data_IF_224945442356
#
_entry.id   IF_224945442356
#
_cell.length_a   1.000
_cell.length_b   1.000
_cell.length_c   1.000
_cell.angle_alpha   90.00
_cell.angle_beta   90.00
_cell.angle_gamma   90.00
#
_symmetry.space_group_name_H-M   'P 1'
#
loop_
_entity.id
_entity.type
_entity.pdbx_description
1 polymer ?
#
# COMPACT_ATOMS: atom_id res chain seq x y z
N UNK A 1 -51.39 -49.20 53.36
CA UNK A 1 -52.57 -48.19 53.33
C UNK A 1 -51.79 -47.94 51.72
N UNK A 2 -52.99 -47.70 50.50
CA UNK A 2 -52.82 -47.11 49.01
C UNK A 2 -52.56 -45.70 49.45
N UNK A 3 -51.12 -45.45 49.04
CA UNK A 3 -51.63 -43.64 48.95
C UNK A 3 -51.49 -43.41 47.02
N UNK A 4 -52.50 -42.44 46.92
CA UNK A 4 -52.71 -42.29 45.66
C UNK A 4 -51.20 -41.26 45.23
N UNK A 5 -50.69 -41.34 44.01
CA UNK A 5 -50.51 -40.25 43.09
C UNK A 5 -51.18 -39.75 42.05
N UNK A 6 -51.82 -38.61 41.50
CA UNK A 6 -52.90 -38.33 40.89
C UNK A 6 -51.74 -37.62 40.19
N UNK A 7 -51.76 -38.15 38.31
CA UNK A 7 -50.85 -37.61 37.57
C UNK A 7 -51.73 -36.69 36.52
N UNK A 8 -51.35 -35.34 36.93
CA UNK A 8 -51.79 -34.21 36.13
C UNK A 8 -51.14 -34.24 35.11
N UNK A 9 -51.20 -34.43 33.71
CA UNK A 9 -51.03 -33.92 32.26
C UNK A 9 -51.22 -32.41 32.36
N UNK A 10 -50.28 -31.61 32.43
CA UNK A 10 -50.46 -30.08 31.90
C UNK A 10 -49.98 -30.00 30.58
N UNK A 11 -51.63 -29.85 29.68
CA UNK A 11 -51.25 -29.47 27.97
C UNK A 11 -50.68 -28.12 28.31
N UNK A 12 -49.23 -28.01 27.78
CA UNK A 12 -48.71 -26.21 27.16
C UNK A 12 -49.50 -26.83 26.33
N UNK A 13 -50.20 -25.49 25.92
CA UNK A 13 -51.03 -24.98 24.58
C UNK A 13 -49.47 -23.84 24.00
N UNK A 14 -48.87 -24.37 23.26
CA UNK A 14 -47.91 -23.88 22.53
C UNK A 14 -48.82 -22.64 21.43
N UNK A 15 -48.25 -21.56 22.20
CA UNK A 15 -49.00 -20.43 20.81
C UNK A 15 -47.92 -20.50 20.19
N UNK A 16 -48.24 -21.25 19.51
CA UNK A 16 -46.95 -21.12 17.70
C UNK A 16 -47.60 -20.01 17.26
N UNK A 17 -46.62 -18.42 17.41
CA UNK A 17 -46.43 -17.58 16.44
C UNK A 17 -45.81 -17.68 15.33
N UNK A 18 -47.00 -18.11 14.51
CA UNK A 18 -46.57 -18.09 13.26
C UNK A 18 -46.07 -16.91 12.58
N UNK A 19 -44.44 -16.27 12.77
CA UNK A 19 -43.67 -15.93 11.98
C UNK A 19 -43.39 -16.45 10.70
N UNK A 20 -44.54 -15.77 9.84
CA UNK A 20 -44.17 -16.05 8.23
C UNK A 20 -42.59 -15.38 8.09
N UNK A 21 -41.42 -16.14 8.20
CA UNK A 21 -40.03 -16.07 7.17
C UNK A 21 -40.80 -16.58 5.68
N UNK A 22 -40.49 -15.34 4.93
CA UNK A 22 -40.42 -15.82 3.72
C UNK A 22 -39.86 -14.72 2.99
N UNK A 23 -38.95 -14.63 2.58
CA UNK A 23 -37.96 -13.51 2.37
C UNK A 23 -36.40 -13.96 1.52
N UNK A 24 -35.27 -15.10 2.86
CA UNK A 24 -33.99 -15.19 2.34
C UNK A 24 -34.14 -16.55 1.62
N UNK A 25 -34.45 -17.59 2.84
CA UNK A 25 -34.38 -18.91 2.00
C UNK A 25 -35.93 -18.99 1.45
N UNK A 26 -34.73 -18.96 0.57
CA UNK A 26 -35.24 -19.77 -1.27
C UNK A 26 -34.34 -19.45 -2.40
N UNK A 27 -34.66 -19.97 -3.60
CA UNK A 27 -33.70 -20.44 -4.42
C UNK A 27 -32.82 -18.72 -5.31
N UNK A 28 -31.99 -18.81 -5.06
CA UNK A 28 -30.63 -17.47 -5.12
C UNK A 28 -30.11 -16.66 -4.55
N UNK A 29 -31.10 -15.77 -3.23
CA UNK A 29 -30.77 -15.38 -2.26
C UNK A 29 -29.91 -16.00 -1.62
N UNK A 30 -28.94 -15.76 -1.15
CA UNK A 30 -27.47 -16.24 -0.32
C UNK A 30 -27.71 -15.69 1.21
N UNK A 31 -28.16 -14.52 1.40
CA UNK A 31 -27.44 -14.12 2.81
C UNK A 31 -28.29 -12.57 2.37
N UNK A 32 -28.80 -11.63 3.83
CA UNK A 32 -29.20 -10.88 3.81
C UNK A 32 -28.53 -10.20 5.50
N UNK A 33 -28.33 -8.84 5.26
CA UNK A 33 -28.14 -8.09 6.53
C UNK A 33 -29.17 -6.88 6.53
N UNK A 34 -29.43 -6.26 7.64
CA UNK A 34 -29.65 -7.46 8.95
C UNK A 34 -30.42 -8.85 8.64
N UNK A 35 -30.00 -9.46 9.33
CA UNK A 35 -30.86 -11.03 8.94
C UNK A 35 -32.44 -10.94 9.36
N UNK A 36 -33.26 -11.86 8.81
CA UNK A 36 -34.52 -11.80 9.35
C UNK A 36 -35.29 -11.70 10.38
N UNK A 37 -35.78 -10.69 11.13
CA UNK A 37 -35.95 -10.75 12.74
C UNK A 37 -35.07 -9.93 13.60
N UNK A 38 -33.82 -9.81 12.89
CA UNK A 38 -32.44 -9.02 14.37
C UNK A 38 -32.89 -8.13 15.09
N UNK A 39 -32.60 -8.49 16.56
CA UNK A 39 -33.17 -7.56 16.91
C UNK A 39 -32.24 -6.54 18.08
N UNK A 40 -30.66 -6.48 17.15
CA UNK A 40 -29.13 -6.07 18.01
C UNK A 40 -28.71 -5.08 16.53
N UNK A 41 -29.71 -4.47 15.74
CA UNK A 41 -29.40 -4.02 14.18
C UNK A 41 -28.95 -2.33 14.89
N UNK A 42 -28.10 -1.84 14.61
CA UNK A 42 -27.18 -0.42 14.68
C UNK A 42 -27.60 0.44 13.72
N UNK A 43 -27.85 1.71 13.91
CA UNK A 43 -28.68 2.78 13.23
C UNK A 43 -27.97 3.12 12.02
N UNK A 44 -26.62 2.24 12.23
CA UNK A 44 -26.00 2.74 10.69
C UNK A 44 -26.28 1.46 10.13
N UNK A 45 -26.98 0.79 9.85
CA UNK A 45 -26.97 -0.49 9.03
C UNK A 45 -27.40 -0.06 7.57
N UNK A 46 -26.87 -0.69 6.56
CA UNK A 46 -26.97 -0.63 5.39
C UNK A 46 -27.61 -2.18 4.61
N UNK A 47 -28.68 -1.73 4.66
CA UNK A 47 -29.35 -3.06 4.13
C UNK A 47 -28.75 -4.16 3.16
N UNK A 48 -28.56 -5.16 2.74
CA UNK A 48 -27.48 -5.69 1.78
C UNK A 48 -28.56 -7.45 1.59
N UNK A 49 -28.62 -7.41 0.19
CA UNK A 49 -28.39 -8.73 -0.44
C UNK A 49 -27.80 -9.38 -1.54
N UNK A 50 -27.40 -10.49 -1.01
CA UNK A 50 -26.47 -11.02 -1.99
C UNK A 50 -27.15 -12.09 -2.74
N UNK A 51 -27.16 -12.03 -3.83
CA UNK A 51 -27.22 -13.56 -4.50
C UNK A 51 -26.40 -14.15 -5.44
N UNK A 52 -26.66 -15.66 -5.78
CA UNK A 52 -25.58 -17.04 -6.18
C UNK A 52 -25.41 -16.38 -7.54
N UNK A 53 -26.18 -15.56 -8.32
CA UNK A 53 -26.20 -14.82 -9.83
C UNK A 53 -25.96 -13.52 -10.19
N UNK A 54 -25.36 -13.57 -11.03
CA UNK A 54 -25.49 -11.84 -11.69
C UNK A 54 -26.88 -11.12 -11.10
N UNK A 55 -26.66 -10.05 -10.85
CA UNK A 55 -28.02 -9.08 -10.72
C UNK A 55 -27.95 -8.41 -12.30
N UNK A 56 -29.09 -8.71 -13.11
CA UNK A 56 -29.09 -7.57 -13.77
C UNK A 56 -29.24 -6.24 -13.80
N UNK A 57 -28.72 -5.46 -13.65
CA UNK A 57 -28.78 -4.03 -13.34
C UNK A 57 -29.86 -3.09 -14.04
N UNK A 58 -30.56 -3.54 -14.88
CA UNK A 58 -31.60 -3.02 -15.68
C UNK A 58 -32.96 -3.37 -14.83
N UNK A 59 -32.95 -4.66 -14.41
CA UNK A 59 -34.10 -4.97 -13.10
C UNK A 59 -33.91 -4.05 -12.52
N UNK A 60 -33.10 -3.11 -11.58
CA UNK A 60 -33.07 -2.49 -10.78
C UNK A 60 -33.68 -0.78 -10.97
N UNK A 61 -34.86 -0.40 -10.10
CA UNK A 61 -34.85 0.60 -10.20
C UNK A 61 -35.06 1.41 -8.67
N UNK A 62 -36.05 2.80 -8.80
CA UNK A 62 -35.53 3.38 -7.22
C UNK A 62 -36.28 2.73 -6.43
N UNK A 63 -37.51 2.02 -6.23
CA UNK A 63 -38.26 1.31 -5.57
C UNK A 63 -38.28 0.01 -5.44
N UNK A 64 -36.96 -0.87 -5.91
CA UNK A 64 -36.77 -2.28 -5.62
C UNK A 64 -36.84 -2.90 -4.57
N UNK A 65 -35.90 -2.23 -3.77
CA UNK A 65 -35.79 -1.82 -1.63
C UNK A 65 -37.08 -0.81 -1.50
N UNK A 66 -37.82 -1.20 -0.96
CA UNK A 66 -38.40 -0.61 0.12
C UNK A 66 -38.03 -0.53 1.45
N UNK A 67 -37.60 0.40 2.09
CA UNK A 67 -37.92 0.08 3.62
C UNK A 67 -38.77 1.58 4.27
N UNK A 68 -39.32 0.37 5.57
CA UNK A 68 -40.48 1.49 6.23
C UNK A 68 -40.18 0.81 7.63
N UNK A 69 -40.77 2.12 8.13
CA UNK A 69 -40.82 1.97 9.86
C UNK A 69 -41.78 1.68 10.19
N UNK A 70 -42.52 0.88 11.04
CA UNK A 70 -43.39 0.14 11.67
C UNK A 70 -43.59 1.10 12.37
N UNK A 71 -42.65 1.12 13.72
CA UNK A 71 -42.65 1.64 15.09
C UNK A 71 -41.49 2.47 15.28
N UNK A 72 -41.45 4.00 15.45
CA UNK A 72 -42.56 4.66 15.33
C UNK A 72 -43.07 4.53 14.05
N UNK A 73 -44.47 4.88 13.21
CA UNK A 73 -44.79 4.40 12.11
C UNK A 73 -44.23 5.69 11.02
N UNK A 74 -43.25 5.03 10.15
CA UNK A 74 -42.85 6.01 9.14
C UNK A 74 -42.96 5.12 7.71
N UNK A 75 -44.14 5.52 6.63
CA UNK A 75 -44.51 5.11 5.66
C UNK A 75 -43.31 4.33 4.40
N UNK A 76 -42.11 5.28 4.59
CA UNK A 76 -41.19 4.91 3.75
C UNK A 76 -39.94 5.83 4.18
N UNK A 77 -38.33 5.20 4.03
CA UNK A 77 -36.92 5.07 4.74
C UNK A 77 -36.79 5.60 3.11
N UNK A 78 -36.24 7.01 2.89
CA UNK A 78 -35.50 7.74 1.82
C UNK A 78 -34.27 6.65 1.58
N UNK A 79 -33.68 6.43 0.59
CA UNK A 79 -32.38 5.94 0.32
C UNK A 79 -32.56 5.65 -1.18
N UNK A 80 -30.96 5.12 -1.94
CA UNK A 80 -30.36 4.90 -2.70
C UNK A 80 -30.65 3.30 -3.28
N UNK A 81 -30.85 2.57 -3.72
CA UNK A 81 -30.55 1.46 -4.44
C UNK A 81 -29.47 0.85 -5.70
N UNK A 82 -28.16 0.13 -5.33
CA UNK A 82 -27.14 0.04 -6.31
C UNK A 82 -26.89 -1.48 -5.95
N UNK A 83 -26.17 -1.66 -7.11
CA UNK A 83 -25.48 -3.08 -7.28
C UNK A 83 -24.01 -3.06 -7.12
N UNK A 84 -23.51 -3.84 -5.92
CA UNK A 84 -21.90 -3.81 -5.58
C UNK A 84 -22.14 -5.39 -6.24
N UNK A 85 -20.21 -5.22 -6.16
CA UNK A 85 -19.88 -6.62 -7.06
C UNK A 85 -20.53 -7.55 -8.20
N UNK A 86 -21.09 -7.19 -9.21
CA UNK A 86 -22.30 -7.68 -9.93
C UNK A 86 -23.41 -8.73 -8.88
N UNK A 87 -23.09 -9.26 -7.75
CA UNK A 87 -23.95 -10.00 -7.52
C UNK A 87 -24.90 -9.58 -6.06
N UNK A 88 -24.12 -8.02 -5.75
CA UNK A 88 -25.07 -7.49 -4.19
C UNK A 88 -25.90 -6.16 -4.52
N UNK A 89 -27.07 -6.65 -4.19
CA UNK A 89 -28.04 -5.08 -3.88
C UNK A 89 -27.96 -4.50 -2.39
N UNK A 90 -27.82 -3.79 -2.69
CA UNK A 90 -27.38 -2.47 -1.29
C UNK A 90 -28.56 -1.30 -1.25
N UNK A 91 -29.08 -0.99 -0.20
CA UNK A 91 -30.03 0.05 -0.48
C UNK A 91 -29.15 0.78 1.01
N UNK A 92 -29.06 2.06 0.33
CA UNK A 92 -28.01 3.18 1.19
C UNK A 92 -29.09 4.58 1.73
N UNK A 93 -29.80 3.89 2.86
CA UNK A 93 -31.25 4.86 3.84
C UNK A 93 -30.19 6.69 3.71
N UNK A 94 -30.68 7.70 3.13
CA UNK A 94 -30.26 8.50 3.27
C UNK A 94 -30.02 9.77 4.58
N UNK A 95 -30.26 9.00 5.40
CA UNK A 95 -29.86 9.43 6.68
C UNK A 95 -30.03 7.95 7.93
N UNK A 96 -29.16 8.16 9.03
CA UNK A 96 -29.00 6.64 9.89
C UNK A 96 -30.39 6.33 10.13
N UNK A 97 -30.73 5.20 10.52
CA UNK A 97 -32.18 4.56 10.91
C UNK A 97 -32.28 5.15 12.71
N UNK A 98 -33.67 5.41 12.96
CA UNK A 98 -34.11 5.79 14.08
C UNK A 98 -34.02 4.67 14.66
N UNK A 99 -34.02 4.48 15.67
CA UNK A 99 -34.53 3.29 16.85
C UNK A 99 -35.76 3.17 16.51
N UNK A 100 -36.19 1.69 16.36
CA UNK A 100 -37.49 1.40 16.44
C UNK A 100 -37.68 -0.32 14.75
N UNK A 101 -38.84 -0.26 14.63
CA UNK A 101 -39.02 -2.00 14.08
C UNK A 101 -39.23 -1.33 12.61
N UNK A 102 -38.30 -2.31 11.68
CA UNK A 102 -38.72 -2.17 10.53
C UNK A 102 -39.11 -2.87 9.53
N UNK A 103 -40.01 -2.69 8.42
CA UNK A 103 -40.34 -3.81 7.79
C UNK A 103 -39.59 -3.43 6.15
N UNK A 104 -38.55 -4.43 5.35
CA UNK A 104 -37.97 -4.36 4.15
C UNK A 104 -39.15 -5.52 3.33
N UNK A 105 -38.94 -4.59 2.33
CA UNK A 105 -39.58 -5.65 1.01
C UNK A 105 -38.44 -5.53 -0.53
N UNK A 106 -38.21 -6.98 -1.09
CA UNK A 106 -37.60 -6.46 -2.22
C UNK A 106 -38.41 -6.83 -3.36
N UNK A 107 -38.35 -6.24 -4.39
CA UNK A 107 -39.58 -6.59 -5.25
C UNK A 107 -38.65 -7.74 -5.93
N UNK A 108 -39.30 -8.08 -6.95
CA UNK A 108 -38.65 -9.40 -8.32
C UNK A 108 -37.82 -8.90 -8.84
N UNK A 109 -36.77 -9.48 -9.24
CA UNK A 109 -35.34 -9.10 -9.68
C UNK A 109 -34.97 -9.63 -10.78
N UNK A 110 -34.03 -10.15 -11.54
CA UNK A 110 -33.61 -10.84 -12.81
C UNK A 110 -32.25 -10.69 -12.66
N UNK A 111 -32.35 -12.16 -12.45
CA UNK A 111 -30.63 -12.61 -12.40
C UNK A 111 -30.45 -13.51 -13.78
N UNK A 112 -28.72 -13.63 -14.39
CA UNK A 112 -28.63 -13.92 -15.54
C UNK A 112 -28.41 -15.51 -14.99
N UNK A 113 -28.91 -16.17 -16.46
CA UNK A 113 -28.85 -17.71 -16.02
C UNK A 113 -27.03 -17.55 -16.69
N UNK A 114 -26.57 -19.00 -16.20
CA UNK A 114 -25.24 -19.76 -17.34
C UNK A 114 -25.55 -20.17 -17.95
N UNK A 115 -24.82 -19.95 -19.32
CA UNK A 115 -25.38 -21.12 -21.03
C UNK A 115 -25.78 -22.22 -19.78
N UNK A 116 -26.68 -23.21 -19.74
CA UNK A 116 -27.93 -24.18 -20.13
C UNK A 116 -27.22 -25.23 -20.61
N UNK A 117 -26.10 -25.91 -19.99
CA UNK A 117 -25.35 -27.42 -21.41
C UNK A 117 -26.19 -28.19 -21.72
N UNK A 118 -27.81 -28.87 -20.54
CA UNK A 118 -28.01 -29.46 -20.32
C UNK A 118 -30.16 -29.06 -21.12
N UNK A 119 -30.36 -28.65 -22.07
CA UNK A 119 -32.03 -28.44 -22.18
C UNK A 119 -32.52 -29.84 -23.24
N UNK A 120 -33.66 -31.05 -22.05
CA UNK A 120 -34.16 -31.92 -23.02
C UNK A 120 -34.62 -30.95 -24.86
N UNK A 121 -34.34 -31.55 -25.18
CA UNK A 121 -34.84 -31.36 -27.11
C UNK A 121 -36.33 -31.55 -26.96
N UNK A 122 -37.46 -31.11 -27.19
CA UNK A 122 -38.59 -31.29 -27.27
C UNK A 122 -39.38 -31.47 -28.42
N UNK A 123 -38.98 -30.37 -29.46
CA UNK A 123 -39.83 -30.64 -30.99
C UNK A 123 -38.38 -31.03 -31.84
N UNK A 124 -39.09 -31.11 -32.84
CA UNK A 124 -38.37 -31.99 -33.99
C UNK A 124 -37.16 -31.24 -35.01
N UNK A 125 -37.58 -29.68 -34.63
CA UNK A 125 -36.86 -28.49 -35.25
C UNK A 125 -35.38 -28.97 -34.05
N UNK A 126 -35.54 -28.78 -32.64
CA UNK A 126 -34.50 -28.15 -31.42
C UNK A 126 -33.79 -29.87 -31.40
N UNK A 127 -34.30 -31.16 -32.11
CA UNK A 127 -33.50 -32.28 -32.05
C UNK A 127 -32.25 -32.43 -33.05
N UNK A 128 -33.28 -31.48 -34.70
CA UNK A 128 -31.74 -31.15 -35.67
C UNK A 128 -30.76 -30.01 -35.19
N UNK A 129 -31.08 -28.99 -34.75
CA UNK A 129 -30.56 -27.97 -34.21
C UNK A 129 -29.51 -28.83 -33.25
N UNK A 130 -29.47 -29.47 -32.23
CA UNK A 130 -28.42 -29.99 -31.44
C UNK A 130 -28.03 -31.04 -32.34
N UNK A 131 -28.64 -31.43 -33.09
CA UNK A 131 -27.38 -32.15 -33.81
C UNK A 131 -26.50 -31.99 -34.91
N UNK A 132 -27.48 -30.89 -35.65
CA UNK A 132 -26.13 -29.84 -36.72
C UNK A 132 -25.23 -29.37 -35.74
N UNK A 133 -25.22 -28.71 -34.23
CA UNK A 133 -24.43 -28.11 -33.40
C UNK A 133 -23.25 -28.54 -32.75
N UNK A 134 -23.95 -29.86 -32.66
CA UNK A 134 -22.74 -31.10 -32.01
C UNK A 134 -21.67 -31.38 -33.09
N UNK A 135 -22.04 -31.06 -34.25
CA UNK A 135 -21.11 -31.76 -35.22
C UNK A 135 -20.02 -30.56 -35.34
N UNK A 136 -19.98 -29.56 -34.69
CA UNK A 136 -19.03 -28.10 -34.61
C UNK A 136 -18.77 -27.56 -33.63
N UNK A 137 -19.30 -28.16 -32.54
CA UNK A 137 -19.01 -27.41 -31.11
C UNK A 137 -18.92 -28.33 -30.14
N UNK A 138 -18.33 -28.61 -29.39
CA UNK A 138 -18.29 -29.57 -28.04
C UNK A 138 -19.11 -29.44 -27.00
N UNK A 139 -19.00 -28.45 -26.83
CA UNK A 139 -20.73 -27.47 -26.15
C UNK A 139 -21.58 -26.79 -27.22
N UNK A 140 -22.83 -27.46 -27.24
CA UNK A 140 -24.17 -27.79 -28.43
C UNK A 140 -24.24 -25.99 -27.40
N UNK A 141 -24.32 -24.96 -26.20
CA UNK A 141 -25.03 -24.16 -25.72
C UNK A 141 -23.95 -23.12 -26.66
N UNK A 142 -22.45 -23.07 -27.12
CA UNK A 142 -21.93 -22.33 -27.82
C UNK A 142 -22.30 -21.69 -28.89
N UNK A 143 -23.09 -22.92 -29.76
CA UNK A 143 -23.56 -22.33 -31.64
C UNK A 143 -24.64 -21.94 -31.43
N UNK A 144 -24.64 -20.80 -32.56
CA UNK A 144 -25.47 -19.56 -32.17
C UNK A 144 -26.49 -19.55 -32.92
N UNK A 145 -26.98 -20.88 -33.41
CA UNK A 145 -28.48 -21.57 -33.73
C UNK A 145 -28.97 -22.24 -32.38
N UNK A 146 -28.33 -22.52 -31.23
CA UNK A 146 -28.66 -23.10 -30.25
C UNK A 146 -29.77 -22.27 -29.41
N UNK A 147 -29.50 -20.72 -29.23
CA UNK A 147 -30.60 -19.17 -28.41
C UNK A 147 -31.43 -19.44 -29.67
N UNK A 148 -31.47 -19.40 -30.48
CA UNK A 148 -32.59 -19.14 -31.73
C UNK A 148 -33.82 -20.39 -31.45
N UNK A 149 -33.30 -21.77 -31.38
CA UNK A 149 -34.02 -22.51 -31.27
C UNK A 149 -34.63 -23.20 -30.02
N UNK A 150 -34.06 -22.68 -29.04
CA UNK A 150 -34.26 -23.49 -27.41
C UNK A 150 -34.62 -22.16 -26.78
N UNK A 151 -35.79 -22.02 -26.65
CA UNK A 151 -36.34 -21.46 -25.62
C UNK A 151 -35.63 -21.20 -24.56
N UNK A 152 -34.59 -20.75 -24.53
CA UNK A 152 -33.58 -20.60 -23.26
C UNK A 152 -33.67 -19.44 -22.46
N UNK A 153 -34.20 -19.31 -21.20
CA UNK A 153 -34.57 -17.83 -20.34
C UNK A 153 -33.25 -17.53 -20.22
N UNK A 154 -32.94 -16.51 -20.78
CA UNK A 154 -31.87 -15.77 -20.20
C UNK A 154 -31.76 -14.97 -18.76
N UNK A 155 -33.18 -14.67 -18.45
CA UNK A 155 -32.91 -14.27 -16.59
C UNK A 155 -33.88 -15.22 -16.06
N UNK A 156 -33.62 -15.14 -14.45
CA UNK A 156 -34.25 -16.04 -14.02
C UNK A 156 -35.08 -14.80 -13.03
N UNK A 157 -35.93 -15.21 -12.49
CA UNK A 157 -36.76 -13.46 -11.87
C UNK A 157 -37.21 -14.41 -10.48
N UNK A 158 -36.27 -13.34 -9.75
CA UNK A 158 -36.53 -14.13 -8.18
C UNK A 158 -37.79 -13.74 -7.42
N UNK A 159 -38.40 -14.65 -6.29
CA UNK A 159 -39.19 -14.16 -5.53
C UNK A 159 -39.30 -13.04 -4.70
N UNK A 160 -40.06 -12.08 -4.86
CA UNK A 160 -40.69 -11.37 -3.56
C UNK A 160 -40.07 -11.36 -2.05
N UNK A 161 -38.58 -10.24 -1.93
CA UNK A 161 -38.32 -11.12 -0.23
C UNK A 161 -38.97 -9.76 0.66
N UNK A 162 -39.48 -10.06 2.15
CA UNK A 162 -40.02 -9.21 2.87
C UNK A 162 -40.09 -10.18 4.09
N UNK A 163 -39.20 -9.68 5.31
CA UNK A 163 -39.50 -9.34 6.69
C UNK A 163 -38.90 -8.43 7.63
N UNK A 164 -38.83 -8.44 8.61
CA UNK A 164 -39.06 -7.18 9.52
C UNK A 164 -37.55 -7.55 10.83
N UNK A 165 -36.86 -6.62 10.59
CA UNK A 165 -36.06 -6.22 12.09
C UNK A 165 -35.89 -5.18 13.16
N UNK A 166 -35.66 -5.08 13.80
CA UNK A 166 -35.14 -4.23 15.12
C UNK A 166 -34.05 -3.34 15.20
N UNK A 167 -33.82 -2.16 15.01
CA UNK A 167 -33.03 -1.13 15.34
C UNK A 167 -33.16 -0.79 16.75
N UNK A 168 -32.50 -1.11 17.75
CA UNK A 168 -32.09 -1.16 19.22
C UNK A 168 -30.88 -0.31 19.23
N UNK A 169 -29.66 -0.42 18.44
CA UNK A 169 -28.42 0.11 18.99
C UNK A 169 -28.14 1.24 18.20
N UNK A 170 -27.27 2.07 19.03
CA UNK A 170 -26.35 3.24 18.21
C UNK A 170 -25.42 2.91 17.26
N UNK A 171 -25.16 3.46 16.07
CA UNK A 171 -23.72 3.23 15.30
C UNK A 171 -22.84 3.55 16.66
N UNK A 172 -21.91 2.71 16.59
CA UNK A 172 -20.28 3.01 17.44
C UNK A 172 -19.66 3.84 16.87
N UNK A 173 -19.17 5.05 17.58
CA UNK A 173 -18.39 5.77 17.45
C UNK A 173 -16.69 5.24 17.54
N UNK A 174 -16.02 6.20 16.52
CA UNK A 174 -14.63 5.88 16.31
C UNK A 174 -13.90 6.84 17.61
N UNK A 175 -13.72 6.27 18.70
CA UNK A 175 -12.68 7.25 19.41
C UNK A 175 -11.28 7.53 19.29
N UNK A 176 -10.59 6.53 18.07
CA UNK A 176 -9.20 6.43 18.25
C UNK A 176 -8.93 5.72 16.68
N UNK A 177 -7.73 6.32 16.17
CA UNK A 177 -7.43 6.07 14.85
C UNK A 177 -5.50 5.71 14.92
N UNK A 178 -4.98 4.49 14.57
CA UNK A 178 -3.75 4.08 14.47
C UNK A 178 -3.34 3.73 13.67
N UNK A 179 -2.00 3.80 13.16
CA UNK A 179 -1.27 3.61 11.79
C UNK A 179 -0.42 2.41 12.52
N UNK A 180 0.20 1.52 11.86
CA UNK A 180 1.08 0.72 12.28
C UNK A 180 2.24 1.11 12.18
N UNK A 181 2.96 2.28 11.58
CA UNK A 181 4.16 3.14 11.91
C UNK A 181 3.75 4.18 11.72
N UNK A 182 4.50 5.39 12.40
CA UNK A 182 4.45 6.67 12.30
C UNK A 182 5.35 7.61 11.35
N UNK A 183 6.54 6.70 10.95
CA UNK A 183 7.47 7.16 10.22
C UNK A 183 7.62 6.13 9.30
N UNK A 184 7.51 6.22 7.96
CA UNK A 184 8.28 5.72 6.78
C UNK A 184 9.50 5.70 6.03
N UNK A 185 10.27 5.02 6.05
CA UNK A 185 11.34 5.50 5.01
C UNK A 185 11.73 4.79 3.51
N UNK A 186 11.43 5.28 2.13
CA UNK A 186 11.73 4.24 1.21
C UNK A 186 12.82 5.24 0.07
N UNK A 187 13.18 4.88 -0.96
CA UNK A 187 14.51 4.83 -1.88
C UNK A 187 13.16 5.04 -3.33
N UNK A 188 12.93 6.45 -3.81
CA UNK A 188 12.59 6.32 -4.76
C UNK A 188 11.62 5.84 -5.96
N UNK A 189 10.44 5.40 -6.45
CA UNK A 189 9.72 4.23 -7.24
C UNK A 189 9.60 3.11 -6.68
N UNK A 190 9.27 3.15 -5.08
CA UNK A 190 9.31 2.13 -4.47
C UNK A 190 7.75 2.29 -3.76
N UNK A 191 7.12 1.22 -3.22
CA UNK A 191 5.80 1.05 -2.64
C UNK A 191 5.91 0.40 -1.17
N UNK A 192 5.01 0.44 -0.39
CA UNK A 192 5.00 0.28 0.66
C UNK A 192 3.42 0.04 1.23
N UNK A 193 2.92 -0.93 2.36
CA UNK A 193 1.61 -1.10 2.75
C UNK A 193 1.79 -0.36 4.44
N UNK A 194 0.89 0.62 3.93
CA UNK A 194 0.67 1.73 5.50
C UNK A 194 -0.74 0.83 6.20
N UNK A 195 -0.64 -0.03 7.25
CA UNK A 195 -2.29 -0.44 8.15
C UNK A 195 -2.84 0.76 8.90
N UNK A 196 -4.12 0.80 8.79
CA UNK A 196 -5.12 1.79 9.54
C UNK A 196 -5.69 0.94 10.53
N UNK A 197 -5.80 1.00 11.71
CA UNK A 197 -6.53 -0.08 12.64
C UNK A 197 -7.81 1.44 13.06
N UNK A 198 -8.75 1.39 13.11
CA UNK A 198 -9.52 2.05 14.08
C UNK A 198 -10.28 1.59 15.50
N UNK A 199 -10.08 2.54 16.19
CA UNK A 199 -10.54 1.73 17.65
C UNK A 199 -12.10 2.42 18.21
N UNK A 200 -13.34 1.47 18.25
CA UNK A 200 -14.59 1.63 18.59
C UNK A 200 -14.88 2.21 20.30
N UNK A 201 -15.99 2.88 20.61
CA UNK A 201 -16.24 2.97 21.92
C UNK A 201 -16.93 1.47 22.29
N UNK A 202 -17.16 0.64 22.07
CA UNK A 202 -17.00 -0.52 22.36
C UNK A 202 -15.76 -1.43 22.61
N UNK A 203 -14.56 -0.76 22.58
CA UNK A 203 -13.22 -1.76 22.57
C UNK A 203 -13.03 -2.50 21.52
N UNK A 204 -14.35 -2.24 20.75
CA UNK A 204 -13.83 -3.60 19.23
C UNK A 204 -12.91 -2.94 17.88
N UNK A 205 -12.18 -3.34 17.49
CA UNK A 205 -10.66 -2.53 16.40
C UNK A 205 -11.57 -3.25 15.21
N UNK A 206 -11.37 -2.29 14.05
CA UNK A 206 -11.66 -2.49 12.70
C UNK A 206 -10.58 -2.29 11.61
N UNK A 207 -9.67 -2.97 11.12
CA UNK A 207 -9.28 -2.73 9.50
C UNK A 207 -9.69 -1.70 8.62
N UNK A 208 -9.61 -0.29 8.59
CA UNK A 208 -10.01 0.59 7.78
C UNK A 208 -9.31 1.16 6.71
N UNK A 209 -7.92 0.25 6.44
CA UNK A 209 -7.05 0.83 5.66
C UNK A 209 -7.76 0.93 4.09
N UNK A 210 -8.52 0.01 3.59
CA UNK A 210 -9.75 0.33 2.45
C UNK A 210 -10.35 1.34 2.58
N UNK A 211 -11.07 1.36 3.61
CA UNK A 211 -11.93 2.56 3.60
C UNK A 211 -11.82 4.07 4.19
N UNK A 212 -10.60 4.56 4.79
CA UNK A 212 -10.01 5.58 5.20
C UNK A 212 -9.58 6.28 4.40
N UNK A 213 -9.47 7.49 4.10
CA UNK A 213 -9.41 8.43 3.06
C UNK A 213 -7.50 9.61 3.29
N UNK A 214 -7.17 9.13 2.19
CA UNK A 214 -5.19 9.64 2.74
C UNK A 214 -4.87 10.77 1.69
N UNK A 215 -4.34 11.73 2.34
CA UNK A 215 -3.69 12.56 1.58
C UNK A 215 -1.92 13.19 2.16
N UNK A 216 -1.23 13.66 0.56
CA UNK A 216 0.07 13.89 0.97
C UNK A 216 -0.20 15.19 0.84
N UNK A 217 0.94 15.76 1.89
CA UNK A 217 1.56 17.29 1.33
C UNK A 217 2.56 17.66 0.31
N UNK A 218 3.06 16.55 -0.24
CA UNK A 218 4.03 16.88 -1.11
C UNK A 218 4.06 15.81 -2.40
N UNK A 219 4.42 16.13 -3.51
CA UNK A 219 4.28 15.05 -5.09
C UNK A 219 5.45 14.47 -4.91
N UNK A 220 6.52 14.01 -3.95
CA UNK A 220 7.17 12.84 -3.81
C UNK A 220 6.83 11.95 -3.24
N UNK A 221 5.12 11.87 -2.61
CA UNK A 221 4.85 10.56 -1.91
C UNK A 221 3.44 10.58 -2.40
N UNK A 222 2.48 9.74 -2.90
CA UNK A 222 1.43 9.21 -3.06
C UNK A 222 0.80 8.32 -2.23
N UNK A 223 -0.50 8.26 -2.02
CA UNK A 223 -0.92 7.54 -0.85
C UNK A 223 -2.66 6.85 -1.72
N UNK A 224 -2.58 5.97 -1.84
CA UNK A 224 -3.91 4.90 -2.72
C UNK A 224 -4.09 3.94 -1.90
N UNK A 225 -5.31 3.68 -0.86
CA UNK A 225 -5.83 2.92 -0.42
C UNK A 225 -5.27 2.00 0.45
N UNK A 226 -4.23 2.94 1.11
CA UNK A 226 -3.15 2.39 2.10
C UNK A 226 -1.99 2.05 1.57
N UNK A 227 -1.77 2.20 0.35
CA UNK A 227 -0.31 1.70 -0.44
C UNK A 227 0.19 3.12 -0.76
N UNK A 228 1.17 3.25 0.22
CA UNK A 228 2.18 4.70 0.09
C UNK A 228 3.20 4.37 -1.51
N UNK A 229 3.22 5.18 -2.18
CA UNK A 229 4.35 5.08 -3.51
C UNK A 229 4.92 6.03 -3.19
N UNK A 230 6.40 6.43 -3.38
CA UNK A 230 7.91 7.09 -3.84
C UNK A 230 7.53 7.52 -4.82
N UNK A 231 7.44 8.71 -5.02
CA UNK A 231 8.21 9.32 -6.54
C UNK A 231 9.39 9.88 -6.52
N UNK A 232 9.76 10.91 -6.73
CA UNK A 232 10.96 11.69 -6.09
C UNK A 232 11.64 11.62 -4.82
N UNK A 233 12.79 12.22 -4.68
CA UNK A 233 13.25 12.70 -3.13
C UNK A 233 12.74 13.71 -2.90
N UNK A 234 12.19 13.14 -1.41
CA UNK A 234 11.95 14.33 -0.45
C UNK A 234 10.94 13.79 0.87
N UNK A 235 10.35 14.91 1.61
CA UNK A 235 9.67 14.50 2.23
C UNK A 235 8.00 14.64 2.37
N UNK A 236 7.32 13.73 3.19
CA UNK A 236 5.85 14.09 2.66
C UNK A 236 5.20 13.73 4.19
N UNK A 237 4.17 14.60 4.48
CA UNK A 237 2.96 13.98 5.59
C UNK A 237 2.08 13.28 5.01
N UNK A 238 2.16 12.47 5.16
CA UNK A 238 0.81 11.70 5.21
C UNK A 238 -0.11 11.98 6.09
N UNK A 239 -1.42 12.45 5.57
CA UNK A 239 -2.56 12.17 6.36
C UNK A 239 -3.78 11.52 6.44
N UNK A 240 -4.36 10.92 7.19
CA UNK A 240 -4.90 9.50 7.05
C UNK A 240 -6.06 10.22 7.80
N UNK A 241 -7.30 10.04 7.41
CA UNK A 241 -8.62 10.82 8.06
C UNK A 241 -9.84 9.29 7.78
N UNK A 242 -10.33 8.82 8.81
CA UNK A 242 -11.47 8.16 9.11
C UNK A 242 -12.35 8.39 10.14
N UNK A 243 -14.11 8.87 9.53
CA UNK A 243 -14.55 9.28 10.69
C UNK A 243 -14.72 10.75 10.58
N UNK A 244 -14.84 11.29 11.99
CA UNK A 244 -14.23 12.33 12.86
C UNK A 244 -12.48 12.80 13.12
N UNK A 245 -11.90 11.53 12.53
CA UNK A 245 -10.65 11.30 13.37
C UNK A 245 -9.31 11.40 12.22
N UNK A 246 -8.33 12.01 12.61
CA UNK A 246 -7.18 11.77 11.59
C UNK A 246 -6.01 11.88 12.33
N UNK A 247 -4.69 11.37 11.56
CA UNK A 247 -3.47 10.72 12.32
C UNK A 247 -2.86 11.72 10.70
N UNK A 248 -1.61 11.61 11.28
CA UNK A 248 -0.16 12.06 10.38
C UNK A 248 0.60 11.49 10.46
N UNK A 249 1.48 10.50 9.33
CA UNK A 249 2.94 9.58 9.45
C UNK A 249 3.84 10.24 8.13
N UNK A 250 5.01 10.79 8.86
CA UNK A 250 5.74 11.24 8.26
C UNK A 250 6.13 10.28 7.26
N UNK A 251 6.82 10.87 5.70
CA UNK A 251 7.21 9.87 4.99
C UNK A 251 8.78 10.53 4.67
N UNK A 252 9.96 9.88 4.34
CA UNK A 252 10.98 10.71 4.04
C UNK A 252 11.11 9.34 2.57
N UNK A 253 11.84 10.31 1.42
CA UNK A 253 11.94 9.56 0.31
C UNK A 253 13.61 9.75 -0.20
N UNK A 254 14.51 8.67 -0.65
CA UNK A 254 15.91 9.18 -0.90
C UNK A 254 15.98 8.46 -1.83
N UNK A 255 17.11 9.23 -2.38
CA UNK A 255 17.44 8.91 -3.68
C UNK A 255 18.27 7.73 -3.71
N UNK A 256 18.09 6.83 -5.03
CA UNK A 256 18.92 5.82 -5.11
C UNK A 256 20.21 5.58 -6.47
N UNK A 257 21.80 5.47 -6.21
CA UNK A 257 22.36 5.27 -7.42
C UNK A 257 23.16 4.84 -7.39
N UNK A 258 22.73 3.36 -8.31
CA UNK A 258 23.66 2.50 -8.41
C UNK A 258 23.78 1.72 -7.12
N UNK A 259 22.59 1.62 -6.57
CA UNK A 259 22.17 0.48 -5.06
C UNK A 259 22.86 1.41 -3.84
N UNK A 260 23.77 2.29 -3.80
CA UNK A 260 23.90 3.61 -3.28
C UNK A 260 22.77 4.71 -2.80
N UNK A 261 22.64 3.85 -1.00
CA UNK A 261 21.44 4.89 -0.79
C UNK A 261 22.06 6.76 -0.69
N UNK A 262 21.26 7.43 -1.14
CA UNK A 262 21.85 8.96 -0.85
C UNK A 262 20.91 9.76 0.66
N UNK A 263 22.32 10.15 1.47
CA UNK A 263 21.27 10.96 2.69
C UNK A 263 20.41 11.62 2.11
N UNK A 264 19.68 12.73 2.76
CA UNK A 264 19.01 13.83 2.23
C UNK A 264 19.56 15.27 1.86
N UNK A 265 19.31 15.91 1.21
CA UNK A 265 19.96 17.10 0.92
C UNK A 265 19.81 18.36 2.47
N UNK A 266 21.08 18.18 3.35
CA UNK A 266 21.12 19.02 4.59
C UNK A 266 20.83 20.48 4.19
N UNK A 267 19.66 21.02 5.22
CA UNK A 267 19.20 22.57 5.19
C UNK A 267 20.43 23.46 5.02
N UNK A 268 21.23 23.30 6.23
CA UNK A 268 22.37 24.04 5.95
C UNK A 268 23.89 22.99 6.43
N UNK A 269 24.41 22.52 5.18
CA UNK A 269 25.34 21.70 5.38
C UNK A 269 26.53 22.90 6.26
N UNK A 270 27.20 23.40 6.05
CA UNK A 270 28.33 24.68 6.51
C UNK A 270 27.74 24.98 7.98
N UNK A 271 26.55 24.17 8.66
CA UNK A 271 26.41 24.80 9.68
C UNK A 271 27.63 24.23 11.55
N UNK A 272 28.62 23.57 11.04
CA UNK A 272 29.71 23.02 11.19
C UNK A 272 30.68 23.50 10.82
N UNK A 273 32.26 23.20 11.36
CA UNK A 273 33.50 22.85 10.54
C UNK A 273 33.42 21.70 9.94
N UNK A 274 32.42 21.01 10.52
CA UNK A 274 32.74 19.49 10.12
C UNK A 274 31.49 18.72 9.06
N UNK A 275 30.56 19.77 8.89
CA UNK A 275 29.72 19.70 8.56
C UNK A 275 28.26 18.68 8.90
N UNK A 276 27.07 18.25 7.94
CA UNK A 276 26.07 17.38 8.46
C UNK A 276 26.70 15.76 7.83
N UNK A 277 26.30 14.85 8.63
CA UNK A 277 26.83 13.64 8.27
C UNK A 277 25.67 12.60 8.93
N UNK A 278 24.44 12.66 8.07
CA UNK A 278 23.52 11.98 8.97
C UNK A 278 24.01 10.54 8.83
N UNK A 279 24.07 9.66 7.95
CA UNK A 279 24.43 8.47 7.54
C UNK A 279 25.69 7.65 8.79
N UNK A 280 26.19 8.45 9.35
CA UNK A 280 27.69 8.27 9.97
C UNK A 280 28.57 7.67 9.00
N UNK A 281 28.68 7.85 7.42
CA UNK A 281 29.60 7.36 7.00
C UNK A 281 31.13 7.79 6.59
N UNK A 282 31.39 8.98 7.12
CA UNK A 282 32.29 9.54 7.77
C UNK A 282 32.81 10.54 6.94
N UNK A 283 31.58 11.00 5.74
CA UNK A 283 31.65 12.29 4.74
C UNK A 283 30.67 12.73 4.46
N UNK A 284 30.29 14.11 4.54
CA UNK A 284 29.10 15.15 4.99
C UNK A 284 28.14 14.46 3.71
N UNK A 285 27.34 14.72 4.12
CA UNK A 285 25.84 14.58 2.85
C UNK A 285 25.91 15.06 1.78
N UNK A 286 25.94 16.49 2.02
CA UNK A 286 26.50 17.28 0.38
C UNK A 286 27.49 17.09 -0.48
N UNK A 287 28.66 16.32 0.34
CA UNK A 287 29.95 16.22 -0.13
C UNK A 287 29.62 14.15 -0.88
N UNK A 288 28.75 13.52 -0.29
CA UNK A 288 28.46 12.31 -0.90
C UNK A 288 27.28 12.60 -1.88
N UNK A 289 26.67 13.56 -1.57
CA UNK A 289 25.49 13.25 -3.11
C UNK A 289 26.21 14.40 -3.88
N UNK A 290 27.23 15.08 -3.91
CA UNK A 290 28.04 15.89 -5.06
C UNK A 290 28.76 14.55 -5.67
N UNK A 291 29.19 13.81 -4.97
CA UNK A 291 30.79 12.79 -5.67
C UNK A 291 29.54 11.57 -6.33
N UNK A 292 27.72 11.33 -5.85
CA UNK A 292 27.06 10.50 -6.48
C UNK A 292 26.37 11.33 -7.65
N UNK A 293 25.90 12.72 -7.58
CA UNK A 293 25.00 12.96 -8.49
C UNK A 293 25.93 14.21 -9.78
N UNK A 294 27.26 14.64 -9.08
CA UNK A 294 27.60 15.87 -9.87
C UNK A 294 28.85 15.67 -10.04
N UNK A 295 29.76 14.73 -9.89
CA UNK A 295 31.12 14.38 -9.74
C UNK A 295 31.11 13.74 -11.35
N UNK A 296 31.99 14.47 -12.06
CA UNK A 296 32.20 13.96 -13.46
C UNK A 296 33.35 12.32 -13.11
N UNK A 297 32.30 11.15 -13.62
CA UNK A 297 32.98 9.99 -13.66
C UNK A 297 33.97 9.80 -14.87
N UNK A 298 35.27 9.08 -15.15
CA UNK A 298 35.82 8.88 -16.64
C UNK A 298 35.45 7.86 -17.44
N UNK A 299 35.68 6.19 -16.70
CA UNK A 299 35.61 5.32 -17.28
C UNK A 299 35.11 4.13 -16.49
N UNK A 300 34.86 4.39 -14.55
CA UNK A 300 34.28 3.09 -14.17
C UNK A 300 33.38 3.65 -13.20
N UNK A 301 32.33 4.16 -13.57
CA UNK A 301 31.69 4.88 -12.47
C UNK A 301 31.45 4.39 -11.30
N UNK A 302 30.86 2.92 -10.83
CA UNK A 302 30.78 2.26 -10.01
C UNK A 302 32.11 2.50 -8.88
N UNK A 303 33.23 2.13 -9.81
CA UNK A 303 35.05 2.24 -8.87
C UNK A 303 34.94 3.74 -8.32
N UNK A 304 35.00 4.33 -9.32
CA UNK A 304 35.10 5.96 -9.18
C UNK A 304 35.00 6.40 -7.93
N UNK A 305 33.51 6.42 -8.03
CA UNK A 305 32.64 6.68 -6.55
C UNK A 305 33.47 5.91 -5.12
N UNK A 306 33.25 4.92 -5.21
CA UNK A 306 34.04 3.98 -4.05
C UNK A 306 35.32 4.71 -3.35
N UNK A 307 35.96 4.99 -4.64
CA UNK A 307 37.67 5.63 -4.16
C UNK A 307 37.31 6.64 -3.87
N UNK A 308 36.14 7.64 -4.53
CA UNK A 308 35.87 9.26 -4.06
C UNK A 308 35.31 9.35 -2.59
N UNK A 309 34.33 7.95 -2.53
CA UNK A 309 33.63 8.36 -1.03
C UNK A 309 34.97 7.68 0.23
N UNK A 310 35.95 7.02 -0.17
CA UNK A 310 37.30 6.69 0.60
C UNK A 310 38.30 8.15 0.68
N UNK A 311 38.57 8.41 -0.68
CA UNK A 311 39.25 9.54 -0.94
C UNK A 311 38.39 11.26 0.24
N UNK A 312 37.42 11.16 0.19
CA UNK A 312 36.74 12.17 0.94
C UNK A 312 36.75 11.97 2.04
N UNK A 313 36.73 10.76 3.01
CA UNK A 313 36.27 10.26 4.24
C UNK A 313 37.90 10.46 4.61
N UNK A 314 39.14 10.08 4.09
CA UNK A 314 40.52 10.69 4.43
C UNK A 314 40.88 12.31 4.50
N UNK A 315 40.12 13.19 3.36
CA UNK A 315 40.28 14.57 3.68
C UNK A 315 39.60 14.59 4.81
N UNK A 316 38.29 14.51 5.08
CA UNK A 316 37.37 14.96 6.06
C UNK A 316 38.05 14.61 7.18
N UNK A 317 38.80 13.05 8.10
CA UNK A 317 39.78 13.58 8.63
C UNK A 317 40.51 14.39 8.56
N UNK A 318 41.18 15.06 8.09
CA UNK A 318 42.15 16.18 8.08
C UNK A 318 41.49 17.55 8.89
N UNK A 319 40.05 17.72 8.89
CA UNK A 319 39.23 18.32 9.27
C UNK A 319 39.27 18.44 11.10
N UNK A 320 39.01 16.73 11.21
CA UNK A 320 38.70 16.41 12.68
C UNK A 320 39.66 16.52 12.97
N UNK A 321 41.20 15.72 12.48
CA UNK A 321 42.41 15.86 13.23
C UNK A 321 43.52 16.73 12.51
N UNK A 322 43.53 18.15 12.55
CA UNK A 322 44.20 18.96 12.10
C UNK A 322 45.48 18.88 12.36
N UNK A 323 45.61 18.46 13.83
CA UNK A 323 47.39 18.10 14.01
C UNK A 323 48.26 17.01 13.67
N UNK A 324 47.18 15.81 12.95
CA UNK A 324 47.54 14.76 11.99
C UNK A 324 48.01 13.65 13.01
N UNK A 325 47.32 13.70 13.99
CA UNK A 325 48.07 13.19 15.46
C UNK A 325 48.39 11.24 15.26
N UNK A 326 49.70 11.00 15.76
CA UNK A 326 50.51 10.03 15.10
C UNK A 326 50.21 9.58 13.29
N UNK A 327 50.07 10.49 12.47
CA UNK A 327 49.99 10.27 11.06
C UNK A 327 49.05 10.02 10.41
N UNK A 328 47.89 10.05 11.24
CA UNK A 328 46.59 8.91 11.04
C UNK A 328 45.92 9.54 10.25
N UNK A 329 45.89 10.72 9.61
CA UNK A 329 45.48 11.55 8.76
C UNK A 329 46.48 11.06 7.05
N UNK A 330 47.78 11.40 7.28
CA UNK A 330 48.38 10.88 6.12
C UNK A 330 48.17 9.68 5.62
N UNK A 331 48.28 8.91 6.45
CA UNK A 331 48.37 7.53 6.58
C UNK A 331 46.63 7.17 5.45
N UNK A 332 45.98 7.60 6.13
CA UNK A 332 44.41 7.80 5.32
C UNK A 332 44.12 8.08 4.18
N UNK A 333 45.08 9.14 3.68
CA UNK A 333 45.13 9.46 2.39
C UNK A 333 46.34 8.99 1.43
N UNK A 334 47.22 8.48 2.08
CA UNK A 334 48.44 7.48 1.31
C UNK A 334 47.36 6.27 1.12
N UNK A 335 46.73 5.99 2.04
CA UNK A 335 46.01 4.30 1.57
C UNK A 335 44.92 4.49 0.70
N UNK A 336 44.11 5.94 0.09
CA UNK A 336 43.35 6.56 -0.67
C UNK A 336 43.95 6.41 -2.13
N UNK A 337 44.72 6.92 -2.09
CA UNK A 337 45.66 7.20 -3.68
C UNK A 337 46.45 5.91 -4.08
N UNK A 338 46.71 5.03 -2.39
CA UNK A 338 47.12 3.60 -3.42
C UNK A 338 45.98 2.71 -4.24
N UNK A 339 44.68 2.84 -3.60
CA UNK A 339 43.50 2.63 -4.31
C UNK A 339 43.32 3.33 -5.51
N UNK A 340 43.72 4.25 -5.37
CA UNK A 340 43.66 5.02 -7.15
C UNK A 340 44.57 3.96 -7.89
N UNK A 341 45.63 4.10 -7.56
CA UNK A 341 46.84 3.87 -8.37
C UNK A 341 46.71 2.71 -8.87
N UNK A 342 46.50 1.53 -7.39
CA UNK A 342 45.71 0.18 -8.00
C UNK A 342 44.53 0.42 -8.87
N UNK A 343 43.64 0.77 -9.20
CA UNK A 343 43.15 0.81 -10.25
C UNK A 343 43.07 1.36 -11.34
N UNK A 344 44.23 2.41 -11.41
CA UNK A 344 44.55 3.21 -12.41
C UNK A 344 45.40 1.79 -13.26
N UNK A 345 46.29 1.04 -12.57
CA UNK A 345 47.20 0.35 -13.16
C UNK A 345 46.41 -1.14 -13.42
N UNK A 346 45.11 -1.36 -12.63
CA UNK A 346 44.54 -2.91 -12.84
C UNK A 346 43.67 -2.75 -14.02
N UNK A 347 43.38 -1.28 -14.35
CA UNK A 347 41.98 -1.25 -15.88
C UNK A 347 43.02 -0.33 -16.76
N UNK A 348 44.05 -0.29 -16.37
CA UNK A 348 44.97 0.17 -17.89
C UNK A 348 44.62 1.47 -18.49
N UNK A 349 43.96 2.51 -17.45
CA UNK A 349 43.50 3.51 -17.61
C UNK A 349 44.62 4.93 -18.25
N UNK A 350 44.34 5.77 -19.41
CA UNK A 350 45.40 6.38 -19.85
C UNK A 350 45.62 7.71 -18.68
N UNK A 351 46.98 7.63 -19.24
CA UNK A 351 47.23 9.32 -18.57
C UNK A 351 46.60 10.56 -19.58
N UNK A 352 45.37 11.29 -19.00
CA UNK A 352 44.81 12.01 -20.03
C UNK A 352 44.50 12.97 -18.81
N UNK A 353 44.39 13.42 -18.00
CA UNK A 353 44.72 14.25 -16.76
C UNK A 353 43.60 14.18 -16.21
N UNK A 354 43.04 13.09 -16.51
CA UNK A 354 41.16 12.80 -15.70
C UNK A 354 41.83 12.96 -14.39
N UNK A 355 42.71 12.29 -14.07
CA UNK A 355 42.60 11.96 -12.31
C UNK A 355 42.87 13.10 -11.68
N UNK A 356 43.52 14.20 -11.90
CA UNK A 356 43.92 15.14 -11.70
C UNK A 356 42.77 16.59 -10.98
N UNK A 357 41.78 16.08 -12.67
CA UNK A 357 40.84 16.98 -12.34
C UNK A 357 39.78 16.81 -11.48
N UNK A 358 39.23 15.32 -11.12
CA UNK A 358 38.66 14.48 -9.93
C UNK A 358 39.35 14.83 -8.74
N UNK A 359 41.06 14.85 -8.48
CA UNK A 359 41.70 15.24 -7.31
C UNK A 359 40.94 16.70 -6.70
N UNK A 360 41.32 17.44 -7.80
CA UNK A 360 40.45 18.97 -7.44
C UNK A 360 39.69 19.38 -7.49
N UNK A 361 38.43 18.81 -8.02
CA UNK A 361 37.06 18.67 -7.99
C UNK A 361 36.36 18.40 -6.53
N UNK A 362 37.09 17.45 -6.57
CA UNK A 362 36.57 17.17 -4.83
C UNK A 362 36.95 17.78 -3.97
N UNK A 363 38.93 17.81 -4.17
CA UNK A 363 39.40 19.36 -2.99
C UNK A 363 38.29 20.08 -2.79
N UNK A 364 37.74 20.68 -3.90
CA UNK A 364 36.77 21.65 -4.30
C UNK A 364 35.10 21.58 -3.18
N UNK A 365 35.20 20.74 -3.48
CA UNK A 365 33.56 20.16 -2.84
C UNK A 365 33.85 20.05 -0.92
N UNK A 366 35.50 19.77 -0.79
CA UNK A 366 35.62 19.21 0.36
C UNK A 366 35.92 20.64 1.78
N UNK A 367 36.77 21.53 1.04
CA UNK A 367 36.95 22.45 1.17
C UNK A 367 36.17 24.43 0.65
N UNK A 368 35.27 23.69 0.12
CA UNK A 368 34.42 24.80 0.00
C UNK A 368 34.38 25.76 1.15
N UNK A 369 34.27 25.82 1.94
CA UNK A 369 34.42 27.35 2.78
C UNK A 369 35.84 27.89 3.44
N UNK A 370 36.16 29.10 3.65
CA UNK A 370 37.29 29.50 4.54
C UNK A 370 37.57 28.67 5.68
N UNK A 371 36.70 28.54 6.88
CA UNK A 371 37.46 27.66 7.92
C UNK A 371 38.05 26.44 7.10
N UNK A 372 37.19 25.80 6.69
CA UNK A 372 37.72 24.38 6.09
C UNK A 372 38.83 24.66 5.03
N UNK A 373 39.22 25.37 4.40
CA UNK A 373 40.33 25.65 3.22
C UNK A 373 41.34 25.69 4.41
N UNK A 374 41.35 26.59 5.75
CA UNK A 374 42.42 26.92 6.47
C UNK A 374 42.47 26.11 7.28
N UNK A 375 41.47 25.08 8.27
CA UNK A 375 41.94 24.09 8.84
C UNK A 375 42.92 23.07 7.89
N UNK A 376 42.60 22.68 6.77
CA UNK A 376 43.43 21.98 6.34
C UNK A 376 44.21 22.10 5.57
N UNK A 377 44.85 23.72 5.60
CA UNK A 377 46.08 24.45 5.18
C UNK A 377 46.98 24.17 6.56
N UNK A 378 46.21 24.13 8.00
CA UNK A 378 46.87 23.99 9.15
C UNK A 378 47.38 22.26 9.00
N UNK A 379 46.76 21.37 8.66
CA UNK A 379 47.17 20.23 8.33
C UNK A 379 48.46 19.87 7.75
N UNK A 380 47.92 20.62 6.35
CA UNK A 380 49.31 20.24 5.38
C UNK A 380 50.68 20.67 6.11
N UNK A 381 50.46 22.14 6.45
CA UNK A 381 51.58 22.47 7.58
C UNK A 381 52.80 21.57 8.69
N UNK A 382 51.86 20.59 8.93
CA UNK A 382 52.05 19.20 9.59
C UNK A 382 53.44 18.26 9.17
N UNK A 383 52.99 18.07 7.71
CA UNK A 383 53.79 17.82 6.71
C UNK A 383 55.26 17.88 6.14
N UNK A 384 55.22 19.29 6.37
CA UNK A 384 56.34 20.17 5.83
C UNK A 384 57.67 19.01 6.60
N UNK A 385 58.64 18.69 6.33
CA UNK A 385 60.14 18.21 6.51
C UNK A 385 59.83 16.71 6.78
N UNK A 386 58.79 16.18 6.62
CA UNK A 386 58.97 14.59 6.86
C UNK A 386 59.06 14.31 5.17
N UNK A 387 59.00 12.45 5.43
CA UNK A 387 59.43 11.58 4.60
C UNK A 387 58.53 10.76 4.68
N UNK A 388 57.64 10.79 3.45
CA UNK A 388 56.84 9.44 3.49
C UNK A 388 57.24 8.76 2.31
N UNK A 389 57.32 7.39 2.42
CA UNK A 389 57.25 6.00 1.40
C UNK A 389 56.29 5.69 0.71
N UNK A 390 55.99 5.84 -0.85
CA UNK A 390 55.61 5.72 -1.46
C UNK A 390 55.72 4.11 -1.56
N UNK A 391 53.81 3.22 -1.76
CA UNK A 391 53.87 1.79 -2.16
C UNK A 391 54.73 1.37 -3.46
N UNK A 392 55.11 0.56 -3.74
CA UNK A 392 55.38 -0.24 -4.80
C UNK A 392 54.58 -0.71 -5.68
N UNK A 393 54.06 0.17 -6.88
CA UNK A 393 53.36 0.12 -7.93
C UNK A 393 52.84 -2.03 -7.48
N UNK A 394 53.50 -3.14 -8.11
CA UNK A 394 53.67 -4.41 -7.66
C UNK A 394 53.59 -5.01 -6.37
N UNK A 395 52.81 -4.10 -5.55
CA UNK A 395 52.30 -4.58 -3.83
C UNK A 395 51.09 -3.93 -3.68
N UNK A 396 50.46 -3.11 -4.74
CA UNK A 396 49.54 -2.43 -4.54
C UNK A 396 47.97 -3.37 -5.13
N UNK A 397 46.76 -3.39 -4.91
CA UNK A 397 46.20 -4.36 -4.40
C UNK A 397 44.65 -3.85 -3.89
N UNK A 398 43.80 -4.82 -3.88
CA UNK A 398 42.49 -3.95 -3.86
C UNK A 398 42.41 -3.85 -1.86
N UNK A 399 42.97 -4.27 -1.12
CA UNK A 399 43.33 -4.43 0.42
C UNK A 399 43.81 -3.00 0.84
N UNK A 400 43.99 -1.88 -0.23
CA UNK A 400 43.97 -0.69 -0.02
C UNK A 400 42.49 0.28 -0.12
N UNK A 401 41.48 -0.54 -0.64
CA UNK A 401 40.51 0.03 -0.90
C UNK A 401 39.62 -0.57 0.40
N UNK A 402 38.45 0.66 0.12
CA UNK A 402 37.25 0.32 1.42
C UNK A 402 36.43 -0.56 1.16
N UNK A 403 36.40 -0.70 -0.70
CA UNK A 403 35.57 -2.48 -0.96
C UNK A 403 36.84 -2.70 -1.55
N UNK A 404 36.20 -3.99 -2.25
CA UNK A 404 36.80 -5.01 -3.52
C UNK A 404 36.65 -4.09 -4.84
N UNK A 405 37.09 -4.02 -5.18
CA UNK A 405 37.36 -2.68 -6.57
C UNK A 405 37.34 -3.43 -7.96
N UNK A 406 37.95 -4.64 -7.65
CA UNK A 406 38.15 -5.61 -8.78
C UNK A 406 37.08 -6.65 -8.69
N UNK A 407 36.08 -6.59 -8.01
CA UNK A 407 34.52 -7.60 -8.45
C UNK A 407 33.41 -6.50 -9.05
N UNK A 408 33.65 -5.13 -9.05
CA UNK A 408 32.48 -3.85 -9.31
C UNK A 408 32.74 -4.02 -10.88
N UNK A 409 31.85 -3.78 -11.34
CA UNK A 409 31.58 -4.01 -12.63
C UNK A 409 32.41 -2.64 -14.08
#
# INVERSE_FOLDING_TARGET
>A
MKTHYTTIVIFFLSTTFLFANTGTEQTHPQSSIPTPSATDVKTDITPTFVFDKVVLKESIGINTIQLGQLTPKKNKINGTTSVVDNTTLLFVPSEPLPKGTYDIKVKPIKLLNEKQSSLKSKSTAQKITAWLCGLAYDDISECPLYELVFDVPKTTTTKPIHYTFEVTQEATKVIALHADTTRIELSEYNTTQLHITATYEDNTNEDVTQKATYSSSNGSVDVTQGVVTSNDEGSAIVTVSYADKTIQVTVEVYEMIEGHLLPHEPQDPDATLLGVDANSNGVRDEVERWIYKEMTTYHHPEIERVIAMQDAKAYQMALVDPANTDDKVNIALTRAGDCWDHYRHSKDLPFDGAVEKYSNALRDALFNTRERLKTYMDYDATLGGKVFTLTPTYLLNTSYCDANIDVLP
#
